data_IF_061736777992
#
_entry.id   IF_061736777992
#
_cell.length_a   1.000
_cell.length_b   1.000
_cell.length_c   1.000
_cell.angle_alpha   90.00
_cell.angle_beta   90.00
_cell.angle_gamma   90.00
#
_symmetry.space_group_name_H-M   'P 1'
#
loop_
_entity.id
_entity.type
_entity.pdbx_description
1 polymer ?
#
# COMPACT_ATOMS: atom_id res chain seq x y z
N UNK A 1 15.63 -11.00 -15.28
CA UNK A 1 14.73 -9.59 -15.10
C UNK A 1 15.35 -8.81 -15.36
N UNK A 2 15.97 -8.07 -16.33
CA UNK A 2 16.70 -6.89 -16.97
C UNK A 2 16.48 -5.90 -15.69
N UNK A 3 17.66 -5.33 -15.65
CA UNK A 3 17.39 -3.71 -14.42
C UNK A 3 17.90 -2.81 -15.16
N UNK A 4 16.03 -2.18 -15.57
CA UNK A 4 15.87 -1.00 -15.73
C UNK A 4 16.46 0.54 -15.71
N UNK A 5 16.51 0.30 -13.99
CA UNK A 5 17.12 1.02 -13.51
C UNK A 5 18.91 0.99 -12.22
N UNK A 6 19.62 1.85 -12.11
CA UNK A 6 20.90 2.09 -11.24
C UNK A 6 20.41 2.03 -9.92
N UNK A 7 18.75 2.53 -9.63
CA UNK A 7 18.55 3.01 -8.27
C UNK A 7 18.27 0.96 -7.70
N UNK A 8 18.76 1.28 -6.28
CA UNK A 8 18.65 0.09 -5.74
C UNK A 8 16.85 -0.05 -4.53
N UNK A 9 15.86 -0.34 -5.40
CA UNK A 9 15.04 -0.59 -4.67
C UNK A 9 14.72 -1.47 -3.58
N UNK A 10 14.23 -0.85 -2.09
CA UNK A 10 14.27 -1.84 -1.34
C UNK A 10 12.64 -2.47 -1.67
N UNK A 11 12.37 -4.22 -1.67
CA UNK A 11 11.10 -4.95 -1.82
C UNK A 11 10.87 -5.01 -0.58
N UNK A 12 9.38 -5.16 -0.56
CA UNK A 12 8.66 -6.14 -0.09
C UNK A 12 7.61 -6.71 -0.39
N UNK A 13 7.96 -7.99 -0.32
CA UNK A 13 7.29 -9.29 -1.22
C UNK A 13 6.18 -9.60 -0.05
N UNK A 14 4.96 -10.49 -1.04
CA UNK A 14 3.72 -10.53 -0.04
C UNK A 14 3.45 -11.40 -1.03
N UNK A 15 2.78 -12.69 -0.19
CA UNK A 15 2.16 -14.09 -1.48
C UNK A 15 1.39 -14.04 -2.32
N UNK A 16 0.54 -13.16 -1.71
CA UNK A 16 -0.96 -12.87 -2.56
C UNK A 16 -0.62 -11.32 -3.89
N UNK A 17 -0.33 -11.61 -4.69
CA UNK A 17 -0.15 -10.39 -5.90
C UNK A 17 -1.57 -9.54 -5.42
N UNK A 18 -2.52 -9.63 -5.42
CA UNK A 18 -4.02 -8.41 -5.09
C UNK A 18 -3.88 -7.88 -3.63
N UNK A 19 -2.90 -8.59 -3.05
CA UNK A 19 -2.48 -7.46 -1.52
C UNK A 19 -1.24 -7.09 -1.81
N UNK A 20 -0.64 -7.14 -2.78
CA UNK A 20 0.68 -6.07 -2.94
C UNK A 20 0.25 -5.07 -3.81
N UNK A 21 -1.47 -4.55 -4.12
CA UNK A 21 -1.79 -3.10 -4.31
C UNK A 21 -2.08 -2.44 -2.88
N UNK A 22 -1.47 -1.31 -2.61
CA UNK A 22 -1.52 -0.90 -1.66
C UNK A 22 -1.49 0.57 -1.41
N UNK A 23 -1.69 1.54 -0.92
CA UNK A 23 -1.55 3.59 -0.71
C UNK A 23 -0.61 3.61 -0.16
N UNK A 24 0.49 4.44 -0.53
CA UNK A 24 1.39 4.98 0.97
C UNK A 24 1.31 5.97 0.62
N UNK A 25 1.42 6.70 1.80
CA UNK A 25 1.19 8.02 2.30
C UNK A 25 1.80 8.57 3.54
N UNK A 26 2.38 9.64 3.50
CA UNK A 26 3.10 10.57 4.47
C UNK A 26 2.37 11.74 5.08
N UNK A 27 1.78 11.32 6.14
CA UNK A 27 0.36 12.23 6.87
C UNK A 27 1.70 13.05 7.82
N UNK A 28 1.40 14.03 7.75
CA UNK A 28 2.27 15.48 8.42
C UNK A 28 3.46 15.26 8.44
N UNK A 29 4.74 16.08 9.64
CA UNK A 29 5.86 16.09 9.17
C UNK A 29 6.55 14.61 9.29
N UNK A 30 6.19 13.42 9.94
CA UNK A 30 6.87 12.26 10.21
C UNK A 30 5.87 10.96 10.34
N UNK A 31 5.06 10.86 9.83
CA UNK A 31 3.91 9.44 9.99
C UNK A 31 4.11 9.04 8.64
N UNK A 32 4.34 7.80 8.32
CA UNK A 32 4.16 6.58 7.67
C UNK A 32 3.10 6.26 7.33
N UNK A 33 1.93 6.12 6.47
CA UNK A 33 0.75 5.70 6.55
C UNK A 33 0.95 4.72 5.49
N UNK A 34 0.14 3.18 5.88
CA UNK A 34 0.29 2.19 4.95
C UNK A 34 -1.21 1.75 4.99
N UNK A 35 -1.89 2.34 3.73
CA UNK A 35 -3.22 1.48 3.78
C UNK A 35 -2.72 0.07 2.87
N UNK A 36 -3.21 -1.09 3.10
CA UNK A 36 -3.28 -2.57 2.91
C UNK A 36 -4.67 -3.30 2.97
N UNK A 37 -4.68 -4.38 2.50
CA UNK A 37 -5.81 -5.45 2.62
C UNK A 37 -5.59 -5.71 3.96
N UNK A 38 -6.81 -6.12 4.26
CA UNK A 38 -7.17 -6.51 5.54
C UNK A 38 -6.74 -7.97 5.79
N UNK A 39 -6.86 -8.65 7.10
CA UNK A 39 -6.26 -10.04 7.33
C UNK A 39 -7.41 -11.23 7.08
N UNK A 40 -8.25 -10.63 6.98
CA UNK A 40 -9.54 -10.81 6.49
C UNK A 40 -9.74 -11.70 4.87
N UNK A 41 -9.17 -10.82 4.61
CA UNK A 41 -9.12 -10.87 3.08
C UNK A 41 -7.81 -11.65 2.51
N UNK A 42 -6.63 -11.59 3.20
CA UNK A 42 -5.25 -11.98 2.92
C UNK A 42 -4.49 -12.14 4.30
N UNK A 43 -4.43 -13.38 4.93
CA UNK A 43 -4.07 -13.37 6.34
C UNK A 43 -2.46 -13.28 6.23
N UNK A 44 -1.86 -14.22 4.78
CA UNK A 44 -0.53 -14.41 5.09
C UNK A 44 0.15 -13.02 4.70
N UNK A 45 -0.48 -12.26 3.96
CA UNK A 45 -0.15 -11.06 3.11
C UNK A 45 -0.24 -10.13 4.44
N UNK A 46 -1.09 -10.12 5.09
CA UNK A 46 -1.27 -8.88 6.73
C UNK A 46 -0.03 -9.57 7.44
N UNK A 47 0.87 -10.29 7.38
CA UNK A 47 1.63 -10.50 8.39
C UNK A 47 2.98 -10.20 8.02
N UNK A 48 3.06 -10.12 6.36
CA UNK A 48 4.29 -9.60 5.59
C UNK A 48 4.16 -7.63 5.83
N UNK A 49 3.35 -7.23 6.16
CA UNK A 49 3.12 -5.58 6.58
C UNK A 49 3.15 -5.56 8.27
N UNK A 50 3.17 -6.46 8.72
CA UNK A 50 3.62 -6.28 10.38
C UNK A 50 5.03 -6.24 10.06
N UNK A 51 5.89 -6.34 9.57
CA UNK A 51 7.41 -6.70 9.79
C UNK A 51 7.85 -4.61 9.68
N UNK A 52 7.32 -3.81 9.20
CA UNK A 52 7.27 -2.32 9.32
C UNK A 52 7.12 -2.04 10.69
N UNK A 53 8.40 -1.50 10.76
CA UNK A 53 8.73 -0.88 12.57
C UNK A 53 8.17 0.52 12.48
N UNK A 54 8.17 1.04 11.43
CA UNK A 54 7.57 2.63 11.54
C UNK A 54 6.59 3.26 10.55
N UNK A 55 5.59 2.41 10.14
CA UNK A 55 4.52 2.35 9.54
C UNK A 55 3.15 2.26 10.33
N UNK A 56 2.17 3.10 10.30
CA UNK A 56 0.91 3.23 10.67
C UNK A 56 0.21 2.46 9.69
N UNK A 57 0.04 1.36 9.85
CA UNK A 57 -0.67 0.34 8.91
C UNK A 57 -2.36 0.43 9.71
N UNK A 58 -2.97 0.49 8.54
CA UNK A 58 -4.61 0.96 8.48
C UNK A 58 -4.76 -0.32 7.04
N UNK A 59 -5.84 -1.08 7.91
CA UNK A 59 -6.43 -2.41 7.23
C UNK A 59 -7.47 -1.58 6.63
N UNK A 60 -7.87 -2.09 5.18
CA UNK A 60 -9.04 -1.69 4.34
C UNK A 60 -9.45 -2.97 3.89
N UNK A 61 -10.95 -2.98 3.47
CA UNK A 61 -11.75 -3.70 2.73
C UNK A 61 -11.89 -3.43 1.56
N UNK A 62 -11.67 -4.63 0.40
CA UNK A 62 -11.79 -3.91 -1.16
C UNK A 62 -12.28 -5.24 -1.92
N UNK A 63 -13.14 -6.46 -1.40
CA UNK A 63 -13.50 -7.53 -1.93
C UNK A 63 -14.59 -7.17 -2.62
N UNK A 64 -15.71 -6.13 -2.73
CA UNK A 64 -16.40 -5.89 -3.62
C UNK A 64 -15.72 -5.31 -4.85
N UNK A 65 -15.22 -4.56 -4.65
CA UNK A 65 -14.24 -3.83 -5.92
C UNK A 65 -13.60 -4.33 -6.36
N UNK A 66 -12.88 -5.50 -6.24
CA UNK A 66 -12.16 -6.60 -6.44
C UNK A 66 -12.92 -7.45 -7.52
N UNK A 67 -14.32 -7.62 -7.49
CA UNK A 67 -14.78 -8.26 -8.37
C UNK A 67 -14.89 -7.75 -9.56
N UNK A 68 -14.33 -6.21 -9.82
CA UNK A 68 -14.57 -5.38 -10.81
C UNK A 68 -13.39 -5.16 -11.33
N UNK A 69 -12.34 -5.92 -10.79
CA UNK A 69 -11.07 -6.11 -11.72
C UNK A 69 -9.93 -4.76 -10.85
N UNK A 70 -10.79 -3.70 -9.98
CA UNK A 70 -10.52 -2.68 -8.79
C UNK A 70 -9.69 -3.29 -7.78
N UNK A 71 -8.91 -2.07 -7.37
CA UNK A 71 -7.96 -2.46 -6.29
C UNK A 71 -8.01 -0.84 -5.57
N UNK A 72 -7.36 -0.61 -4.31
CA UNK A 72 -7.50 0.01 -3.17
C UNK A 72 -6.86 1.69 -4.45
N UNK A 73 -5.71 1.42 -4.89
CA UNK A 73 -5.53 2.70 -5.75
C UNK A 73 -6.19 2.71 -6.76
N UNK A 74 -7.06 1.87 -7.31
CA UNK A 74 -8.48 2.36 -8.07
C UNK A 74 -9.39 3.76 -7.77
N UNK A 75 -9.87 3.33 -6.24
CA UNK A 75 -10.92 4.00 -5.82
C UNK A 75 -10.22 5.63 -5.24
N UNK A 76 -9.23 6.07 -5.64
CA UNK A 76 -8.31 7.47 -5.40
C UNK A 76 -7.41 7.93 -6.31
N UNK A 77 -7.89 9.20 -5.91
CA UNK A 77 -6.50 9.83 -7.17
C UNK A 77 -5.63 11.24 -5.80
N UNK A 78 -4.72 10.98 -5.82
CA UNK A 78 -4.35 11.92 -4.55
C UNK A 78 -3.21 13.03 -4.73
N UNK A 79 -3.66 13.95 -4.21
CA UNK A 79 -3.26 15.44 -4.44
C UNK A 79 -2.66 16.15 -3.50
N UNK A 80 -1.47 16.25 -3.79
CA UNK A 80 -0.28 17.43 -2.59
C UNK A 80 -0.63 18.78 -3.08
N UNK A 81 -1.52 19.19 -2.75
CA UNK A 81 -1.77 20.93 -3.19
C UNK A 81 -0.86 21.37 -2.01
N UNK A 82 0.07 22.29 -2.76
CA UNK A 82 1.02 23.55 -1.69
C UNK A 82 0.20 24.48 -1.37
N UNK A 83 -0.38 24.82 -0.30
CA UNK A 83 -1.01 25.87 0.19
C UNK A 83 0.52 27.65 0.15
N UNK A 84 -0.03 28.27 -0.46
CA UNK A 84 1.10 29.21 -0.75
C UNK A 84 0.03 30.39 -0.36
N UNK A 85 0.46 30.82 0.90
CA UNK A 85 0.10 31.79 1.50
C UNK A 85 1.23 32.93 1.42
#
# INVERSE_FOLDING_TARGET
MEQLTDYQYDKLSVPDDAAANCIYARIGNKSNTLVHRTADEFPESSKAFKKLPDYTLIPASCTEVAKLGASLSSCSILINKKFEY
#
